data_IF_861499975908
#
_entry.id   IF_861499975908
#
_cell.length_a   1.000
_cell.length_b   1.000
_cell.length_c   1.000
_cell.angle_alpha   90.00
_cell.angle_beta   90.00
_cell.angle_gamma   90.00
#
_symmetry.space_group_name_H-M   'P 1'
#
loop_
_entity.id
_entity.type
_entity.pdbx_description
1 polymer ?
#
# COMPACT_ATOMS: atom_id res chain seq x y z
N UNK A 1 6.87 -2.37 -18.79
CA UNK A 1 6.22 -1.56 -17.91
C UNK A 1 6.60 -1.45 -16.31
N UNK A 2 7.33 -0.97 -15.64
CA UNK A 2 8.38 -1.48 -14.51
C UNK A 2 8.24 -0.77 -13.46
N UNK A 3 7.18 -0.50 -12.73
CA UNK A 3 6.67 0.19 -11.69
C UNK A 3 6.12 -0.65 -10.36
N UNK A 4 6.53 -0.11 -9.26
CA UNK A 4 5.32 -0.69 -8.39
C UNK A 4 4.16 0.01 -8.41
N UNK A 5 2.89 -0.71 -8.18
CA UNK A 5 1.79 0.28 -8.41
C UNK A 5 0.86 -0.86 -7.07
N UNK A 6 -0.26 -0.03 -6.64
CA UNK A 6 -1.90 -0.24 -5.85
C UNK A 6 -2.65 -0.51 -7.01
N UNK A 7 -3.32 -1.33 -6.69
CA UNK A 7 -5.30 -1.24 -7.68
C UNK A 7 -6.07 -1.34 -6.15
N UNK A 8 -6.87 -0.18 -6.54
CA UNK A 8 -7.79 0.06 -5.17
C UNK A 8 -8.93 0.20 -5.67
N UNK A 9 -10.03 -0.93 -5.09
CA UNK A 9 -11.78 -0.99 -5.90
C UNK A 9 -12.46 -0.73 -4.35
N UNK A 10 -13.66 -0.58 -4.41
CA UNK A 10 -14.71 -0.57 -3.60
C UNK A 10 -14.76 1.14 -2.88
N UNK A 11 -14.14 1.72 -3.65
CA UNK A 11 -13.66 3.85 -3.07
C UNK A 11 -14.34 4.81 -3.57
N UNK A 12 -15.40 5.66 -3.19
CA UNK A 12 -15.31 6.96 -3.64
C UNK A 12 -13.97 7.94 -3.83
N UNK A 13 -13.92 8.37 -5.16
CA UNK A 13 -12.64 9.72 -4.98
C UNK A 13 -12.87 10.36 -4.05
N UNK A 14 -13.99 10.89 -2.73
CA UNK A 14 -13.63 11.80 -2.02
C UNK A 14 -13.00 10.73 -0.75
N UNK A 15 -13.52 9.62 -0.68
CA UNK A 15 -12.68 9.00 0.12
C UNK A 15 -11.12 8.63 -0.33
N UNK A 16 -10.89 8.12 -1.20
CA UNK A 16 -9.36 7.57 -1.76
C UNK A 16 -8.52 8.94 -1.29
N UNK A 17 -8.96 10.46 -2.10
CA UNK A 17 -8.23 11.32 -1.91
C UNK A 17 -8.01 11.87 -0.43
N UNK A 18 -9.21 11.67 0.57
CA UNK A 18 -8.89 12.03 2.03
C UNK A 18 -7.48 10.99 2.73
N UNK A 19 -7.92 9.81 2.32
CA UNK A 19 -7.55 8.66 2.82
C UNK A 19 -5.50 9.00 2.79
N UNK A 20 -5.60 9.16 1.27
CA UNK A 20 -4.20 8.96 0.57
C UNK A 20 -3.47 10.26 1.36
N UNK A 21 -4.27 11.67 1.48
CA UNK A 21 -3.67 12.63 2.30
C UNK A 21 -3.76 12.69 3.37
N UNK A 22 -4.17 12.04 4.18
CA UNK A 22 -3.99 11.64 5.48
C UNK A 22 -2.66 10.55 5.82
N UNK A 23 -2.40 9.61 4.97
CA UNK A 23 -1.42 8.79 5.05
C UNK A 23 0.11 9.42 4.65
N UNK A 24 -0.18 10.75 3.78
CA UNK A 24 1.29 11.46 3.24
C UNK A 24 1.23 12.54 4.58
N UNK A 25 0.58 13.08 4.80
CA UNK A 25 0.36 14.11 6.29
C UNK A 25 0.85 13.04 7.18
N UNK A 26 0.68 12.07 7.57
CA UNK A 26 0.75 11.34 8.78
C UNK A 26 2.96 10.82 8.49
N UNK A 27 3.09 10.33 7.42
CA UNK A 27 4.65 9.74 7.34
C UNK A 27 5.72 10.79 6.30
N UNK A 28 5.22 12.25 6.72
CA UNK A 28 5.75 13.51 5.84
C UNK A 28 7.08 13.75 6.23
N UNK A 29 7.11 13.13 7.59
CA UNK A 29 8.92 13.23 7.93
C UNK A 29 9.71 12.37 7.56
N UNK A 30 9.21 10.68 7.09
CA UNK A 30 9.87 9.95 6.35
C UNK A 30 10.09 10.45 5.38
N UNK A 31 11.29 10.59 4.51
CA UNK A 31 11.83 10.76 3.22
C UNK A 31 11.38 10.21 1.49
N UNK A 32 10.74 9.47 1.83
CA UNK A 32 9.67 8.34 1.38
C UNK A 32 8.48 8.60 1.08
N UNK A 33 7.54 9.37 1.41
CA UNK A 33 6.56 9.68 0.88
C UNK A 33 6.20 11.09 -0.02
N UNK A 34 7.31 10.98 -0.96
CA UNK A 34 7.62 12.48 -1.43
C UNK A 34 6.22 12.71 -2.64
N UNK A 35 5.49 11.74 -2.70
CA UNK A 35 4.66 12.20 -3.77
C UNK A 35 3.44 10.58 -4.31
N UNK A 36 2.69 10.31 -3.92
CA UNK A 36 1.65 9.64 -4.39
C UNK A 36 0.85 10.39 -5.84
N UNK A 37 0.71 9.13 -6.58
CA UNK A 37 -0.18 9.77 -8.25
C UNK A 37 -1.47 9.02 -8.15
N UNK A 38 -2.87 9.49 -7.76
CA UNK A 38 -4.02 8.90 -7.30
C UNK A 38 -4.28 9.20 -9.54
N UNK A 39 -5.10 7.50 -10.08
CA UNK A 39 -5.76 7.80 -11.37
C UNK A 39 -6.75 7.09 -11.33
N UNK A 40 -7.93 7.48 -11.57
CA UNK A 40 -8.87 6.52 -11.76
C UNK A 40 -9.05 6.12 -13.12
N UNK A 41 -9.61 4.43 -13.28
CA UNK A 41 -9.84 3.62 -14.60
C UNK A 41 -11.26 4.25 -15.24
N UNK A 42 -11.19 5.29 -16.34
CA UNK A 42 -12.49 5.01 -16.83
C UNK A 42 -13.81 3.87 -17.18
N UNK A 43 -14.81 4.02 -16.90
CA UNK A 43 -15.83 3.27 -16.93
C UNK A 43 -15.94 2.06 -16.05
N UNK A 44 -15.17 2.08 -14.94
CA UNK A 44 -15.14 0.69 -14.43
C UNK A 44 -14.56 1.30 -12.73
N UNK A 45 -15.29 0.19 -11.53
CA UNK A 45 -14.39 1.16 -10.40
C UNK A 45 -12.98 0.57 -9.66
N UNK A 46 -12.26 1.15 -10.63
CA UNK A 46 -10.33 0.72 -10.81
C UNK A 46 -9.89 1.87 -10.48
N UNK A 47 -8.98 2.25 -8.99
CA UNK A 47 -8.12 3.22 -8.73
C UNK A 47 -6.84 2.26 -8.52
N UNK A 48 -5.94 3.43 -9.36
CA UNK A 48 -4.70 3.43 -9.34
C UNK A 48 -3.89 4.18 -9.01
N UNK A 49 -2.72 3.13 -7.64
CA UNK A 49 -1.96 4.31 -7.57
C UNK A 49 -0.52 4.07 -7.46
N UNK A 50 0.00 5.68 -8.16
CA UNK A 50 1.82 5.28 -8.50
C UNK A 50 2.36 5.93 -7.43
N UNK A 51 3.57 5.36 -7.45
CA UNK A 51 4.31 6.28 -6.74
C UNK A 51 5.37 7.79 -7.66
N UNK A 52 5.60 8.51 -7.05
CA UNK A 52 6.28 9.79 -7.48
C UNK A 52 8.04 9.33 -7.66
N UNK A 53 8.35 8.35 -6.16
CA UNK A 53 9.44 7.98 -6.43
C UNK A 53 9.71 6.65 -6.21
N UNK A 54 10.62 5.67 -6.59
CA UNK A 54 10.43 4.13 -5.72
C UNK A 54 10.40 3.78 -4.37
N UNK A 55 9.33 3.39 -3.91
CA UNK A 55 9.08 3.16 -2.71
C UNK A 55 9.68 2.12 -1.98
N UNK A 56 10.86 2.14 -0.64
CA UNK A 56 10.55 1.09 -0.08
C UNK A 56 9.75 -0.16 0.06
N UNK A 57 9.95 -1.16 0.58
CA UNK A 57 9.46 -2.33 0.60
C UNK A 57 8.22 -2.47 2.27
N UNK A 58 8.91 -1.55 2.74
CA UNK A 58 8.45 -1.34 4.21
C UNK A 58 6.94 -0.19 4.10
N UNK A 59 7.54 1.21 3.38
CA UNK A 59 6.74 2.11 3.24
C UNK A 59 5.74 1.86 2.55
N UNK A 60 5.93 1.13 1.37
CA UNK A 60 4.56 0.26 0.18
C UNK A 60 3.74 -0.38 0.81
N UNK A 61 4.42 -1.37 2.18
CA UNK A 61 3.10 -1.49 2.81
C UNK A 61 2.99 -1.62 3.71
N UNK A 62 2.98 -0.42 4.52
CA UNK A 62 2.58 0.62 5.11
C UNK A 62 1.51 1.18 4.15
N UNK A 63 1.41 1.71 3.20
CA UNK A 63 0.42 2.14 2.58
C UNK A 63 -0.48 1.36 2.09
N UNK A 64 -0.65 -0.17 2.12
CA UNK A 64 -1.29 -0.86 1.89
C UNK A 64 -2.14 -1.37 3.15
N UNK A 65 -1.59 -1.46 4.05
CA UNK A 65 -1.99 -2.01 5.42
C UNK A 65 -2.66 -0.31 5.78
N UNK A 66 -2.54 1.06 5.64
CA UNK A 66 -2.95 1.76 5.99
C UNK A 66 -4.32 2.34 5.06
N UNK A 67 -4.43 1.66 3.89
CA UNK A 67 -5.76 1.84 2.41
C UNK A 67 -6.00 0.79 3.07
N UNK A 68 -6.17 0.02 4.01
CA UNK A 68 -7.02 -1.06 4.30
C UNK A 68 -7.80 -1.11 5.23
N UNK A 69 -6.98 -0.47 6.42
CA UNK A 69 -7.42 0.35 7.65
C UNK A 69 -7.26 1.43 8.07
N UNK A 70 -7.98 2.18 6.77
CA UNK A 70 -8.32 4.17 7.15
C UNK A 70 -8.36 4.59 8.23
N UNK A 71 -7.66 5.55 9.07
CA UNK A 71 -8.21 6.28 10.07
C UNK A 71 -9.34 7.07 9.77
N UNK A 72 -10.57 6.76 10.73
CA UNK A 72 -11.57 7.53 10.51
C UNK A 72 -13.04 6.71 9.64
N UNK A 73 -12.13 5.83 8.77
CA UNK A 73 -13.03 5.39 7.77
C UNK A 73 -13.47 3.82 8.37
N UNK A 74 -15.02 3.69 8.71
CA UNK A 74 -15.26 2.44 9.01
C UNK A 74 -16.03 1.62 8.12
N UNK A 75 -15.97 0.61 7.82
CA UNK A 75 -16.92 -0.49 7.20
C UNK A 75 -17.05 -0.55 5.70
N UNK A 76 -16.01 0.15 4.98
CA UNK A 76 -15.55 -0.44 3.55
C UNK A 76 -15.46 -1.61 3.57
N UNK A 77 -15.95 -2.52 2.04
CA UNK A 77 -15.44 -3.66 2.18
C UNK A 77 -14.23 -3.34 0.69
N UNK A 78 -13.14 -2.90 0.27
CA UNK A 78 -12.06 -2.29 -0.47
C UNK A 78 -11.26 -3.91 -1.20
N UNK A 79 -11.36 -3.77 -2.31
CA UNK A 79 -10.16 -4.79 -2.94
C UNK A 79 -8.69 -4.33 -2.93
N UNK A 80 -8.12 -4.30 -2.82
CA UNK A 80 -6.48 -3.54 -2.19
C UNK A 80 -5.28 -4.71 -3.01
N UNK A 81 -4.76 -5.08 -3.83
CA UNK A 81 -3.68 -5.53 -4.23
C UNK A 81 -2.63 -4.24 -4.52
N UNK A 82 -1.38 -4.83 -4.09
CA UNK A 82 -0.15 -3.92 -4.32
C UNK A 82 0.54 -5.23 -5.09
N UNK A 83 1.59 -4.73 -6.17
CA UNK A 83 2.73 -5.03 -7.01
C UNK A 83 4.14 -4.61 -6.64
N UNK A 84 5.05 -5.51 -6.27
CA UNK A 84 6.19 -5.18 -5.68
C UNK A 84 7.11 -5.96 -6.13
N UNK A 85 8.03 -5.21 -6.54
CA UNK A 85 9.91 -5.86 -7.51
C UNK A 85 10.14 -6.53 -6.22
N UNK A 86 10.61 -7.96 -6.08
CA UNK A 86 11.44 -8.84 -5.46
C UNK A 86 12.37 -8.20 -5.78
N UNK A 87 13.37 -7.62 -6.37
CA UNK A 87 14.86 -7.05 -6.06
C UNK A 87 15.18 -6.42 -5.59
N UNK A 88 13.74 -5.35 -5.06
CA UNK A 88 14.05 -4.43 -4.35
C UNK A 88 13.76 -5.05 -2.99
N UNK A 89 13.52 -5.89 -2.31
CA UNK A 89 12.86 -6.44 -1.34
C UNK A 89 14.59 -6.83 -0.65
N UNK A 90 15.05 -5.85 0.13
CA UNK A 90 15.97 -6.05 1.05
C UNK A 90 16.26 -6.51 1.97
N UNK A 91 14.72 -7.15 2.27
CA UNK A 91 14.81 -7.79 3.88
C UNK A 91 13.89 -8.95 3.78
N UNK A 92 14.38 -9.90 4.65
CA UNK A 92 14.04 -11.24 4.94
C UNK A 92 14.91 -12.45 4.66
N UNK A 93 14.60 -13.42 5.46
CA UNK A 93 15.77 -14.80 5.22
C UNK A 93 15.39 -16.01 4.65
N UNK A 94 13.77 -15.63 3.94
CA UNK A 94 13.42 -16.68 3.41
C UNK A 94 13.14 -16.14 1.52
N UNK A 95 14.17 -16.64 1.11
CA UNK A 95 13.84 -16.98 -0.74
C UNK A 95 12.52 -16.31 -1.52
N UNK A 96 12.16 -14.93 -1.57
CA UNK A 96 11.08 -14.53 -2.43
C UNK A 96 11.17 -15.07 -3.60
N UNK A 97 10.43 -16.14 -4.40
CA UNK A 97 10.57 -16.48 -5.60
C UNK A 97 10.02 -15.42 -7.16
N UNK A 98 10.75 -15.62 -7.98
CA UNK A 98 9.83 -14.66 -9.17
C UNK A 98 10.47 -13.19 -9.10
N UNK A 99 9.73 -12.27 -10.29
CA UNK A 99 10.36 -11.07 -10.46
C UNK A 99 9.01 -10.05 -9.67
N UNK A 100 8.02 -10.39 -9.02
CA UNK A 100 7.11 -9.46 -8.08
C UNK A 100 6.64 -10.26 -7.26
N UNK A 101 5.93 -9.76 -6.58
CA UNK A 101 5.13 -9.85 -4.94
C UNK A 101 3.45 -9.02 -5.27
N UNK A 102 2.52 -10.06 -4.82
CA UNK A 102 1.34 -9.46 -4.80
C UNK A 102 1.30 -8.84 -3.40
N UNK A 103 0.99 -7.88 -2.72
CA UNK A 103 0.96 -7.49 -1.37
C UNK A 103 -0.49 -7.23 -1.09
N UNK A 104 -1.05 -7.71 0.23
CA UNK A 104 -2.50 -7.52 0.54
C UNK A 104 -2.99 -7.91 2.00
N UNK A 105 -4.13 -7.48 2.07
CA UNK A 105 -4.39 -7.90 3.33
C UNK A 105 -4.99 -9.42 3.81
N UNK A 106 -4.74 -10.49 4.35
CA UNK A 106 -5.76 -11.57 4.02
C UNK A 106 -6.75 -11.38 4.82
N UNK A 107 -7.88 -12.15 4.51
CA UNK A 107 -9.46 -11.87 4.91
C UNK A 107 -9.46 -12.96 6.20
N UNK A 108 -8.37 -13.68 6.73
CA UNK A 108 -7.99 -14.62 7.35
C UNK A 108 -7.24 -13.98 8.56
N UNK A 109 -6.95 -12.95 8.40
CA UNK A 109 -6.12 -11.97 9.21
C UNK A 109 -6.44 -10.94 10.58
N UNK A 110 -6.16 -11.87 11.54
CA UNK A 110 -6.49 -11.46 12.77
C UNK A 110 -5.46 -10.32 13.69
N UNK A 111 -4.41 -9.86 13.45
CA UNK A 111 -2.80 -9.08 13.51
C UNK A 111 -3.38 -7.62 12.53
N UNK A 112 -3.50 -6.70 12.83
CA UNK A 112 -3.57 -5.49 12.19
C UNK A 112 -2.73 -5.00 12.08
N UNK A 113 -1.28 -5.73 12.47
CA UNK A 113 -0.12 -4.64 11.58
C UNK A 113 1.06 -5.32 11.27
N UNK A 114 0.29 -6.14 10.03
CA UNK A 114 1.12 -7.11 8.90
C UNK A 114 0.40 -6.74 7.54
N UNK A 115 1.25 -7.29 6.34
CA UNK A 115 1.06 -7.70 5.40
C UNK A 115 1.03 -9.11 5.07
N UNK A 116 0.25 -9.26 4.16
CA UNK A 116 0.48 -10.92 3.47
C UNK A 116 1.46 -10.31 2.07
N UNK A 117 2.46 -11.30 1.57
CA UNK A 117 2.53 -11.53 0.05
C UNK A 117 2.55 -12.74 -0.50
N UNK A 118 1.97 -12.85 -1.58
CA UNK A 118 2.34 -14.12 -2.17
C UNK A 118 3.20 -13.83 -3.54
N UNK A 119 4.13 -14.60 -3.76
CA UNK A 119 5.28 -14.63 -4.64
C UNK A 119 4.69 -15.41 -6.20
N UNK A 120 5.22 -14.98 -7.64
CA UNK A 120 5.31 -15.56 -8.91
C UNK A 120 4.92 -17.12 -8.56
N UNK A 121 5.84 -17.75 -7.70
CA UNK A 121 5.93 -19.19 -7.61
C UNK A 121 4.69 -19.85 -6.60
N UNK A 122 3.83 -18.72 -6.39
CA UNK A 122 2.65 -19.33 -5.02
C UNK A 122 3.26 -19.48 -3.65
N UNK A 123 4.33 -19.32 -3.45
CA UNK A 123 5.05 -18.96 -2.07
C UNK A 123 4.27 -17.98 -1.48
N UNK A 124 4.18 -17.88 0.18
CA UNK A 124 3.10 -17.11 0.72
C UNK A 124 4.10 -16.93 1.92
N UNK A 125 3.99 -15.23 2.19
CA UNK A 125 5.00 -14.94 3.55
C UNK A 125 3.83 -13.73 4.23
N UNK A 126 4.43 -13.30 5.25
CA UNK A 126 4.23 -12.43 6.05
C UNK A 126 4.97 -11.44 6.04
N UNK A 127 4.82 -10.14 6.42
CA UNK A 127 5.53 -8.50 6.72
C UNK A 127 5.07 -8.20 7.94
N UNK A 128 5.68 -8.23 9.24
CA UNK A 128 5.33 -7.42 10.55
C UNK A 128 5.74 -5.73 10.62
N UNK A 129 6.19 -5.52 9.81
CA UNK A 129 6.65 -4.13 9.68
C UNK A 129 7.86 -3.86 10.54
N UNK A 130 8.32 -5.53 11.43
CA UNK A 130 9.44 -4.76 11.81
C UNK A 130 10.71 -5.23 11.12
N UNK A 131 10.75 -5.14 10.07
CA UNK A 131 11.56 -5.52 9.15
C UNK A 131 12.01 -6.69 8.58
N UNK A 132 11.31 -7.76 9.02
CA UNK A 132 11.31 -9.28 9.10
C UNK A 132 10.16 -9.94 7.75
N UNK A 133 10.41 -10.51 6.66
CA UNK A 133 9.44 -10.97 5.89
C UNK A 133 9.78 -12.59 6.34
N UNK A 134 8.74 -13.36 6.71
CA UNK A 134 8.41 -14.79 6.94
C UNK A 134 7.76 -15.51 5.87
N UNK A 135 8.51 -16.55 5.64
CA UNK A 135 7.47 -17.47 4.26
C UNK A 135 6.61 -18.31 5.71
N UNK A 136 5.04 -18.64 5.24
CA UNK A 136 4.17 -19.06 6.17
C UNK A 136 3.45 -20.31 4.69
N UNK A 137 2.89 -21.00 5.78
CA UNK A 137 2.53 -22.67 5.38
C UNK A 137 0.72 -22.35 5.57
N UNK A 138 -0.01 -22.64 4.24
CA UNK A 138 -1.21 -22.82 4.70
C UNK A 138 -2.13 -22.02 3.70
N UNK A 139 -3.26 -21.98 3.68
CA UNK A 139 -3.79 -21.49 2.13
C UNK A 139 -4.09 -20.09 2.40
N UNK A 140 -3.65 -19.49 1.46
CA UNK A 140 -3.60 -17.82 1.18
C UNK A 140 -4.13 -17.56 -0.24
N UNK A 141 -3.79 -16.09 -0.15
CA UNK A 141 -4.37 -15.94 -1.65
C UNK A 141 -2.90 -16.31 -3.18
N UNK A 142 -3.93 -16.81 -3.93
CA UNK A 142 -2.96 -17.63 -4.79
C UNK A 142 -2.49 -15.90 -5.46
N UNK A 143 -0.93 -16.52 -6.32
CA UNK A 143 -0.41 -15.05 -6.45
C UNK A 143 -1.65 -14.70 -8.13
N UNK A 144 -2.01 -13.67 -8.49
CA UNK A 144 -2.92 -13.04 -9.88
C UNK A 144 -2.36 -11.66 -9.82
N UNK A 145 -1.73 -11.77 -11.19
CA UNK A 145 -1.31 -10.74 -11.60
C UNK A 145 -2.39 -9.45 -12.24
N UNK A 146 -2.56 -8.24 -11.84
CA UNK A 146 -3.64 -7.49 -12.55
C UNK A 146 -2.24 -6.24 -13.56
N UNK A 147 -1.98 -6.39 -14.29
CA UNK A 147 -1.53 -5.53 -15.31
C UNK A 147 -2.55 -4.15 -15.59
N UNK A 148 -1.82 -2.75 -15.94
CA UNK A 148 -2.85 -1.76 -15.76
C UNK A 148 -1.96 -1.78 -17.39
N UNK A 149 -2.67 -0.43 -17.91
CA UNK A 149 -2.29 0.71 -18.98
C UNK A 149 -2.32 2.18 -18.75
N UNK A 150 -1.54 2.78 -18.12
CA UNK A 150 -1.86 4.27 -18.20
C UNK A 150 -2.54 5.37 -19.03
N UNK A 151 -2.60 4.31 -20.33
CA UNK A 151 -3.81 5.24 -21.17
C UNK A 151 -5.46 4.64 -20.63
N UNK A 152 -5.44 3.83 -20.03
CA UNK A 152 -7.17 3.60 -19.77
C UNK A 152 -7.20 4.02 -18.55
N UNK A 153 -6.02 5.14 -17.90
CA UNK A 153 -6.79 5.69 -16.30
C UNK A 153 -6.23 7.29 -16.46
N UNK A 154 -7.35 7.84 -15.95
CA UNK A 154 -7.27 9.68 -16.00
C UNK A 154 -6.84 9.79 -14.78
N UNK A 155 -5.60 10.75 -15.03
CA UNK A 155 -5.02 10.95 -13.39
C UNK A 155 -5.93 11.89 -12.81
N UNK A 156 -5.93 11.58 -11.71
CA UNK A 156 -6.66 12.58 -10.74
C UNK A 156 -6.50 13.61 -9.35
N UNK A 157 -5.44 13.31 -9.17
CA UNK A 157 -4.61 14.00 -8.10
C UNK A 157 -2.83 13.30 -7.64
N UNK A 158 -1.98 14.57 -7.94
CA UNK A 158 -1.18 14.52 -6.98
C UNK A 158 -0.93 14.55 -5.73
N UNK A 159 -0.63 13.77 -4.92
CA UNK A 159 -0.65 13.73 -3.29
C UNK A 159 0.61 13.71 -2.57
N UNK A 160 1.02 14.84 -2.12
CA UNK A 160 2.12 15.34 -1.01
C UNK A 160 1.76 15.49 0.23
N UNK A 161 2.34 15.55 1.22
CA UNK A 161 2.42 16.14 2.64
C UNK A 161 2.15 17.79 2.69
N UNK A 162 1.67 18.09 3.03
CA UNK A 162 0.94 19.56 3.85
C UNK A 162 2.34 20.78 4.00
N UNK A 163 2.39 21.33 3.41
CA UNK A 163 3.56 22.17 4.28
C UNK A 163 3.62 22.35 5.59
N UNK A 164 4.81 22.48 6.17
CA UNK A 164 5.31 22.38 7.54
C UNK A 164 4.46 23.46 8.64
N UNK A 165 3.37 23.75 9.24
CA UNK A 165 2.79 24.54 10.01
C UNK A 165 1.28 24.39 9.89
N UNK A 166 0.80 23.45 8.38
CA UNK A 166 -0.48 23.65 8.24
C UNK A 166 -1.54 22.94 9.41
N UNK A 167 -2.60 22.98 9.91
CA UNK A 167 -2.77 22.49 10.98
C UNK A 167 -4.45 22.12 10.01
N UNK A 168 -5.20 20.89 10.06
CA UNK A 168 -5.82 20.37 10.07
C UNK A 168 -6.54 20.09 11.07
N UNK A 169 -7.26 20.56 11.65
CA UNK A 169 -8.34 21.10 12.66
C UNK A 169 -8.69 19.26 13.33
N UNK A 170 -7.62 18.10 13.91
CA UNK A 170 -7.90 17.47 14.66
C UNK A 170 -6.60 16.35 14.75
N UNK A 171 -6.03 17.30 16.16
CA UNK A 171 -5.37 16.89 17.36
C UNK A 171 -3.42 15.72 16.91
N UNK A 172 -2.97 16.57 18.17
CA UNK A 172 -1.88 15.88 18.52
C UNK A 172 -0.79 15.09 17.32
N UNK A 173 0.52 15.58 17.40
CA UNK A 173 1.57 14.77 16.98
C UNK A 173 1.78 13.36 17.75
N UNK A 174 0.92 12.78 16.98
CA UNK A 174 1.19 10.86 17.29
C UNK A 174 2.72 10.42 16.47
N UNK A 175 3.41 10.06 17.13
CA UNK A 175 4.85 8.94 16.55
C UNK A 175 4.05 8.21 15.63
N UNK A 176 4.46 7.90 14.46
CA UNK A 176 4.06 6.50 13.85
C UNK A 176 3.88 5.37 14.50
N UNK A 177 3.22 5.09 14.55
CA UNK A 177 2.13 3.90 15.56
C UNK A 177 3.23 2.43 15.64
N UNK A 178 3.90 2.16 14.31
CA UNK A 178 4.91 1.29 14.37
C UNK A 178 6.27 1.66 14.85
N UNK A 179 6.46 3.01 15.80
CA UNK A 179 7.40 3.29 16.58
C UNK A 179 7.45 3.41 17.79
N UNK A 180 6.54 2.53 18.12
CA UNK A 180 5.94 2.46 20.19
C UNK A 180 7.13 1.32 20.41
N UNK A 181 7.83 1.06 19.92
CA UNK A 181 8.78 -0.49 20.43
C UNK A 181 10.04 -0.26 20.54
#
# INVERSE_FOLDING_TARGET
MEDNYIIWRGITHAAATAILTDFANEYHETDTVKGLRLYKKQGVDDWLILFSEVPDFDIFSFLINYIYYPNGYKGYSAFIRGYYRTKSILSGRDKIGGNRVMVYISKNNKEYDNVFLTDETGKHFISDFSGGIKRIDGPEEAYVFIAYDLKEYEHVADISPLPKGYRHTHNTRKKPWWKIW
#
